data_IF_601762610423
#
_entry.id   IF_601762610423
#
_cell.length_a   1.000
_cell.length_b   1.000
_cell.length_c   1.000
_cell.angle_alpha   90.00
_cell.angle_beta   90.00
_cell.angle_gamma   90.00
#
_symmetry.space_group_name_H-M   'P 1'
#
loop_
_entity.id
_entity.type
_entity.pdbx_description
1 polymer ?
#
# COMPACT_ATOMS: atom_id res chain seq x y z
N UNK A 1 13.59 -11.43 -10.82
CA UNK A 1 13.83 -10.54 -9.76
C UNK A 1 13.03 -9.54 -9.58
N UNK A 2 11.94 -9.60 -9.22
CA UNK A 2 10.82 -8.53 -8.91
C UNK A 2 10.99 -8.29 -7.14
N UNK A 3 11.48 -6.72 -7.69
CA UNK A 3 11.47 -5.72 -6.19
C UNK A 3 10.53 -5.18 -5.92
N UNK A 4 10.22 -5.40 -4.59
CA UNK A 4 9.34 -4.56 -3.88
C UNK A 4 9.39 -3.13 -3.88
N UNK A 5 7.85 -2.22 -3.77
CA UNK A 5 8.33 -0.92 -3.74
C UNK A 5 8.55 -0.37 -2.57
N UNK A 6 7.46 -0.32 -1.54
CA UNK A 6 8.02 -0.58 -0.21
C UNK A 6 7.55 -1.30 0.70
N UNK A 7 7.98 -1.20 1.69
CA UNK A 7 6.89 -2.54 3.07
C UNK A 7 6.96 -1.45 4.33
N UNK A 8 5.94 -1.48 4.80
CA UNK A 8 5.67 -0.62 6.13
C UNK A 8 5.04 -1.90 6.93
N UNK A 9 5.75 -2.03 8.42
CA UNK A 9 5.25 -3.08 9.67
C UNK A 9 4.94 -2.17 10.41
N UNK A 10 3.55 -2.04 11.06
CA UNK A 10 3.86 -1.66 12.04
C UNK A 10 2.48 -3.02 13.62
N UNK A 11 3.46 -3.45 13.89
CA UNK A 11 2.90 -4.34 14.77
C UNK A 11 1.54 -5.24 14.70
N UNK A 12 1.23 -5.42 13.11
CA UNK A 12 0.15 -6.22 13.61
C UNK A 12 -0.40 -6.19 11.77
N UNK A 13 0.16 -5.10 11.41
CA UNK A 13 -0.25 -4.81 9.92
C UNK A 13 0.48 -4.78 8.95
N UNK A 14 0.60 -5.33 7.48
CA UNK A 14 1.69 -4.94 6.38
C UNK A 14 1.57 -4.13 5.04
N UNK A 15 2.16 -3.64 4.79
CA UNK A 15 1.82 -3.19 3.25
C UNK A 15 2.77 -3.98 2.45
N UNK A 16 2.49 -4.01 1.30
CA UNK A 16 3.79 -4.31 0.13
C UNK A 16 3.31 -3.84 -1.23
N UNK A 17 3.75 -3.34 -1.98
CA UNK A 17 2.99 -2.81 -3.39
C UNK A 17 4.06 -3.47 -4.65
N UNK A 18 3.58 -3.84 -5.65
CA UNK A 18 4.64 -4.69 -6.66
C UNK A 18 4.08 -4.16 -8.01
N UNK A 19 4.35 -3.40 -9.15
CA UNK A 19 4.12 -2.95 -10.61
C UNK A 19 4.46 -4.24 -11.45
N UNK A 20 3.33 -4.56 -12.16
CA UNK A 20 3.62 -5.53 -13.59
C UNK A 20 2.38 -5.31 -14.37
N UNK A 21 2.86 -5.09 -15.55
CA UNK A 21 1.81 -4.70 -17.08
C UNK A 21 1.03 -3.58 -16.81
N UNK A 22 1.25 -2.94 -16.47
CA UNK A 22 0.48 -1.71 -15.95
C UNK A 22 -0.29 -1.55 -14.86
N UNK A 23 -0.34 -2.99 -13.59
CA UNK A 23 -1.04 -3.04 -12.66
C UNK A 23 -0.20 -2.72 -11.41
N UNK A 24 -1.08 -3.08 -10.75
CA UNK A 24 -0.11 -2.62 -8.82
C UNK A 24 -1.05 -3.71 -8.61
N UNK A 25 -0.35 -4.11 -7.56
CA UNK A 25 -0.30 -4.90 -6.78
C UNK A 25 -0.47 -4.78 -5.25
N UNK A 26 -1.18 -4.74 -4.47
CA UNK A 26 -1.34 -4.32 -3.40
C UNK A 26 -1.50 -5.44 -2.64
N UNK A 27 -0.55 -5.72 -1.51
CA UNK A 27 -0.87 -6.87 -0.87
C UNK A 27 -0.97 -6.01 1.17
N UNK A 28 -1.83 -6.47 1.07
CA UNK A 28 -2.25 -6.05 3.00
C UNK A 28 -2.09 -7.53 4.14
N UNK A 29 -1.44 -7.71 4.53
CA UNK A 29 -0.91 -8.21 5.34
C UNK A 29 -1.67 -8.15 7.03
N UNK A 30 -2.42 -9.05 8.05
CA UNK A 30 -2.10 -8.85 9.23
C UNK A 30 -1.69 -10.25 10.15
N UNK A 31 -1.94 -9.87 11.30
CA UNK A 31 -1.96 -11.57 12.00
C UNK A 31 -2.58 -12.49 11.64
N UNK A 32 -3.75 -12.52 11.28
CA UNK A 32 -4.58 -13.30 10.84
C UNK A 32 -4.54 -13.82 9.21
N UNK A 33 -4.17 -13.15 8.62
CA UNK A 33 -3.58 -13.63 6.78
C UNK A 33 -3.31 -12.43 5.87
N UNK A 34 -3.51 -12.45 4.29
CA UNK A 34 -3.32 -11.63 3.76
C UNK A 34 -4.03 -11.39 2.53
N UNK A 35 -4.16 -10.38 2.47
CA UNK A 35 -5.54 -10.05 0.82
C UNK A 35 -4.57 -9.32 -0.37
N UNK A 36 -5.07 -10.20 -1.64
CA UNK A 36 -4.04 -9.02 -2.64
C UNK A 36 -5.29 -8.39 -3.32
N UNK A 37 -4.67 -7.04 -3.71
CA UNK A 37 -6.15 -6.42 -4.58
C UNK A 37 -5.18 -5.86 -5.63
N UNK A 38 -5.42 -6.16 -7.40
CA UNK A 38 -4.90 -6.18 -7.91
C UNK A 38 -5.73 -4.24 -8.72
N UNK A 39 -4.86 -3.33 -8.99
CA UNK A 39 -5.46 -1.98 -9.19
C UNK A 39 -4.82 -1.60 -10.72
N UNK A 40 -5.47 -1.00 -11.56
CA UNK A 40 -4.84 -0.37 -12.44
C UNK A 40 -3.77 0.88 -12.23
N UNK A 41 -3.52 1.28 -13.30
CA UNK A 41 -2.17 2.18 -12.73
C UNK A 41 -2.82 3.34 -11.95
N UNK A 42 -3.77 4.28 -12.57
CA UNK A 42 -4.63 5.21 -12.08
C UNK A 42 -5.29 5.26 -10.96
N UNK A 43 -5.59 4.04 -10.65
CA UNK A 43 -6.20 3.70 -9.26
C UNK A 43 -5.16 3.89 -8.30
N UNK A 44 -4.36 2.92 -8.46
CA UNK A 44 -3.15 2.50 -7.42
C UNK A 44 -2.51 4.34 -7.21
N UNK A 45 -2.07 5.13 -7.70
CA UNK A 45 -1.66 6.61 -8.02
C UNK A 45 -2.94 7.49 -6.94
N UNK A 46 -3.99 7.11 -7.21
CA UNK A 46 -5.39 7.67 -6.55
C UNK A 46 -5.49 7.33 -5.24
N UNK A 47 -5.01 5.65 -4.84
CA UNK A 47 -4.95 5.34 -3.72
C UNK A 47 -3.99 5.70 -2.80
N UNK A 48 -2.78 5.68 -3.26
CA UNK A 48 -1.06 6.15 -3.01
C UNK A 48 -1.72 7.59 -2.38
N UNK A 49 -2.02 8.77 -3.31
CA UNK A 49 -2.13 9.54 -2.63
C UNK A 49 -3.57 10.09 -1.53
N UNK A 50 -4.36 9.13 -1.60
CA UNK A 50 -5.09 9.35 -0.04
C UNK A 50 -4.39 8.89 1.15
N UNK A 51 -3.95 8.06 0.92
CA UNK A 51 -3.20 7.39 2.15
C UNK A 51 -2.40 8.54 2.35
N UNK A 52 -1.13 9.16 1.36
CA UNK A 52 -0.29 10.34 2.22
C UNK A 52 -1.08 11.29 2.59
N UNK A 53 -1.98 12.08 2.35
CA UNK A 53 -3.09 12.87 2.95
C UNK A 53 -3.28 12.34 4.10
N UNK A 54 -4.27 11.31 4.08
CA UNK A 54 -4.44 10.84 5.64
C UNK A 54 -3.19 10.47 6.66
N UNK A 55 -2.36 10.03 6.20
CA UNK A 55 -1.47 10.77 7.23
C UNK A 55 -0.52 11.80 7.30
N UNK A 56 -0.78 12.65 6.51
CA UNK A 56 -0.23 14.64 6.95
C UNK A 56 -0.97 14.98 8.14
N UNK A 57 -2.80 14.38 8.18
CA UNK A 57 -3.35 14.90 8.94
C UNK A 57 -2.98 14.75 10.26
N UNK A 58 -2.45 13.26 10.46
CA UNK A 58 -2.20 12.79 11.78
C UNK A 58 -0.58 13.35 12.31
N UNK A 59 -0.62 13.92 11.52
CA UNK A 59 1.41 14.38 11.71
C UNK A 59 1.00 15.94 12.25
N UNK A 60 0.07 16.22 12.07
CA UNK A 60 0.09 18.02 12.65
C UNK A 60 -0.80 18.08 13.89
N UNK A 61 -1.43 17.13 14.53
CA UNK A 61 -2.23 16.79 15.79
C UNK A 61 -1.42 15.75 16.85
N UNK A 62 -0.12 15.95 16.56
CA UNK A 62 1.10 15.31 17.46
C UNK A 62 1.95 16.41 18.27
#
# INVERSE_FOLDING_TARGET
>A
MKKPLMGVSEGAWSFNAEAEDRKVFLTVATSTGSTEIALHSDEALCLARAILVEMSDFAIDG
#
